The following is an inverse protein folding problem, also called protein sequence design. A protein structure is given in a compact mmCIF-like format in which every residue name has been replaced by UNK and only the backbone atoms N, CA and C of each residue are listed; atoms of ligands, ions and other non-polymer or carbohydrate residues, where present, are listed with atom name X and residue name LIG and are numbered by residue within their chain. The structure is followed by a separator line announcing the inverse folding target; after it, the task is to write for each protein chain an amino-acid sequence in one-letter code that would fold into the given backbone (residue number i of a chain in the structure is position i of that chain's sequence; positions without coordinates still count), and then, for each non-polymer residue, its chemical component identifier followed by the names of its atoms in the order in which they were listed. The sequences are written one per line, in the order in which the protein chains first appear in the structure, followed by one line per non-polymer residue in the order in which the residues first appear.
data_IF_392804193942
#
_entry.id   IF_392804193942
#
_cell.length_a   1.000
_cell.length_b   1.000
_cell.length_c   1.000
_cell.angle_alpha   90.00
_cell.angle_beta   90.00
_cell.angle_gamma   90.00
#
_symmetry.space_group_name_H-M   'P 1'
#
loop_
_entity.id
_entity.type
_entity.pdbx_description
1 polymer ?
#
# COMPACT_ATOMS: atom_id res chain seq x y z
N UNK A 1 39.65 17.21 -24.77
CA UNK A 1 38.73 17.04 -23.59
C UNK A 1 38.10 18.16 -23.04
N UNK A 2 36.89 18.54 -22.99
CA UNK A 2 37.05 19.78 -22.46
C UNK A 2 36.65 19.42 -20.74
N UNK A 3 37.86 20.13 -20.12
CA UNK A 3 37.62 19.65 -18.59
C UNK A 3 36.84 20.26 -18.02
N UNK A 4 36.06 20.88 -18.03
CA UNK A 4 34.29 21.65 -17.49
C UNK A 4 34.32 20.49 -16.12
N UNK A 5 34.23 20.76 -14.43
CA UNK A 5 34.17 20.21 -13.57
C UNK A 5 32.85 19.71 -13.44
N UNK A 6 32.44 18.05 -13.59
CA UNK A 6 31.15 17.79 -13.04
C UNK A 6 30.83 18.88 -12.29
N UNK A 7 29.30 19.05 -12.38
CA UNK A 7 28.62 19.77 -11.11
C UNK A 7 28.21 18.30 -10.51
N UNK A 8 27.95 19.08 -8.87
CA UNK A 8 27.31 17.60 -7.97
C UNK A 8 26.06 18.38 -7.71
N UNK A 9 24.93 17.55 -7.89
CA UNK A 9 23.56 18.20 -7.54
C UNK A 9 23.04 17.53 -6.03
N UNK A 10 21.95 18.09 -5.59
CA UNK A 10 21.72 17.58 -4.33
C UNK A 10 20.51 16.23 -4.60
N UNK A 11 19.63 16.72 -5.36
CA UNK A 11 18.82 15.74 -5.83
C UNK A 11 18.65 15.59 -7.42
N UNK A 12 18.49 14.23 -7.60
CA UNK A 12 18.51 14.07 -8.92
C UNK A 12 17.14 13.23 -9.36
N UNK A 13 16.15 13.16 -10.36
CA UNK A 13 15.20 12.43 -11.02
C UNK A 13 15.31 11.93 -11.94
N UNK A 14 15.04 10.37 -12.00
CA UNK A 14 15.45 9.29 -12.89
C UNK A 14 14.30 8.35 -12.94
N UNK A 15 13.77 8.27 -14.05
CA UNK A 15 12.65 7.48 -14.38
C UNK A 15 11.42 7.65 -13.63
N UNK A 16 11.41 8.97 -12.83
CA UNK A 16 9.91 8.87 -11.83
C UNK A 16 10.56 9.01 -10.49
N UNK A 17 11.76 8.55 -10.11
CA UNK A 17 12.39 8.11 -8.72
C UNK A 17 13.12 9.44 -8.36
N UNK A 18 12.71 9.84 -7.06
CA UNK A 18 13.46 10.90 -6.51
C UNK A 18 15.26 10.45 -6.21
N UNK A 19 16.17 10.58 -6.82
CA UNK A 19 17.06 10.23 -6.08
C UNK A 19 18.29 11.05 -5.24
N UNK A 20 18.72 11.27 -3.74
CA UNK A 20 19.11 12.48 -3.10
C UNK A 20 20.78 11.92 -2.73
N UNK A 21 21.81 13.04 -2.56
CA UNK A 21 22.84 12.84 -2.29
C UNK A 21 23.12 11.59 -0.97
N UNK A 22 22.26 12.19 -0.46
CA UNK A 22 22.39 11.04 0.90
C UNK A 22 21.64 9.89 1.08
N UNK A 23 21.11 9.76 -0.27
CA UNK A 23 20.49 8.16 -0.42
C UNK A 23 18.97 7.88 0.58
N UNK A 24 18.75 8.95 1.03
CA UNK A 24 17.41 8.66 1.63
C UNK A 24 15.98 8.67 0.82
N UNK A 25 15.00 7.83 1.05
CA UNK A 25 13.73 7.93 -0.06
C UNK A 25 12.64 8.79 0.73
N UNK A 26 12.74 9.87 1.79
CA UNK A 26 12.08 10.67 2.22
C UNK A 26 11.25 11.50 1.16
N UNK A 27 12.02 12.28 0.33
CA UNK A 27 11.65 12.91 -0.42
C UNK A 27 10.69 12.20 -1.64
N UNK A 28 11.33 11.09 -2.15
CA UNK A 28 10.47 10.52 -3.29
C UNK A 28 9.21 9.97 -2.33
N UNK A 29 9.20 9.65 -0.89
CA UNK A 29 8.07 8.76 0.20
C UNK A 29 7.10 10.13 -0.32
N UNK A 30 7.12 11.46 0.04
CA UNK A 30 6.49 12.69 0.12
C UNK A 30 6.06 12.95 -1.01
N UNK A 31 6.68 12.85 -2.46
CA UNK A 31 6.62 13.30 -3.45
C UNK A 31 5.12 12.35 -3.66
N UNK A 32 5.30 10.97 -3.47
CA UNK A 32 4.52 9.76 -4.32
C UNK A 32 2.97 10.46 -3.37
N UNK A 33 3.71 10.15 -2.25
CA UNK A 33 2.01 10.24 -0.96
C UNK A 33 1.42 11.34 -1.59
N UNK A 34 2.48 12.45 -2.54
CA UNK A 34 1.43 13.68 -2.50
C UNK A 34 0.58 14.00 -4.14
N UNK A 35 1.48 13.08 -4.72
CA UNK A 35 0.95 12.60 -5.74
C UNK A 35 -0.64 11.97 -6.45
N UNK A 36 -0.44 10.93 -4.95
CA UNK A 36 -1.31 10.39 -4.69
C UNK A 36 -2.32 11.04 -4.22
N UNK A 37 -2.42 11.76 -2.83
CA UNK A 37 -3.24 13.03 -2.83
C UNK A 37 -4.50 13.83 -3.73
N UNK A 38 -3.38 13.91 -4.80
CA UNK A 38 -3.44 14.80 -5.86
C UNK A 38 -4.82 13.69 -6.94
N UNK A 39 -4.23 12.59 -7.02
CA UNK A 39 -4.57 11.35 -7.97
C UNK A 39 -6.10 11.24 -7.04
N UNK A 40 -6.35 11.23 -5.71
CA UNK A 40 -7.29 10.65 -5.01
C UNK A 40 -8.25 11.94 -5.16
N UNK A 41 -8.04 13.35 -5.04
CA UNK A 41 -8.90 14.45 -4.68
C UNK A 41 -9.55 14.40 -6.57
N UNK A 42 -8.97 14.35 -7.25
CA UNK A 42 -9.29 14.43 -8.61
C UNK A 42 -10.04 13.27 -9.24
N UNK A 43 -10.03 11.88 -8.75
CA UNK A 43 -10.75 10.61 -8.65
C UNK A 43 -12.21 11.17 -7.81
N UNK A 44 -12.12 11.59 -6.79
CA UNK A 44 -13.55 12.20 -6.02
C UNK A 44 -14.19 13.38 -6.57
N UNK A 45 -13.52 14.20 -6.87
CA UNK A 45 -13.86 14.99 -7.76
C UNK A 45 -14.79 14.85 -9.28
N UNK A 46 -14.48 14.30 -10.49
CA UNK A 46 -14.43 14.06 -11.09
C UNK A 46 -15.38 12.75 -11.46
N UNK A 47 -15.43 12.36 -10.45
CA UNK A 47 -16.45 11.08 -10.13
C UNK A 47 -17.21 10.44 -9.45
N UNK A 48 -17.42 12.10 -8.76
CA UNK A 48 -18.45 12.30 -7.36
C UNK A 48 -19.75 11.33 -7.20
N UNK A 49 -20.80 11.79 -8.43
CA UNK A 49 -21.57 10.93 -8.68
C UNK A 49 -21.84 9.66 -9.01
N UNK A 50 -20.51 9.38 -9.17
CA UNK A 50 -20.76 7.92 -9.57
C UNK A 50 -20.79 6.83 -8.45
N UNK A 51 -21.46 5.75 -8.70
CA UNK A 51 -21.58 4.62 -7.18
C UNK A 51 -19.77 4.14 -6.68
N UNK A 52 -20.20 4.12 -5.41
CA UNK A 52 -18.96 3.71 -4.96
C UNK A 52 -18.39 2.71 -5.21
N UNK A 53 -18.86 1.09 -5.75
CA UNK A 53 -18.01 0.54 -6.36
C UNK A 53 -17.07 0.95 -7.65
N UNK A 54 -17.51 1.75 -8.47
CA UNK A 54 -16.94 2.10 -9.74
C UNK A 54 -15.74 2.80 -9.29
N UNK A 55 -16.10 4.37 -8.27
CA UNK A 55 -14.97 4.91 -7.41
C UNK A 55 -14.13 3.97 -6.79
N UNK A 56 -14.07 3.08 -6.82
CA UNK A 56 -12.83 2.35 -6.18
C UNK A 56 -12.42 2.04 -6.89
N UNK A 57 -13.09 0.97 -7.76
CA UNK A 57 -12.39 0.57 -9.11
C UNK A 57 -11.47 1.54 -10.15
N UNK A 58 -12.03 2.59 -10.10
CA UNK A 58 -11.59 4.19 -10.65
C UNK A 58 -9.76 4.20 -9.48
N UNK A 59 -10.26 4.32 -8.30
CA UNK A 59 -9.22 4.35 -7.39
C UNK A 59 -8.05 3.22 -7.42
N UNK A 60 -8.67 1.74 -7.41
CA UNK A 60 -7.53 0.93 -7.72
C UNK A 60 -6.86 1.14 -9.15
N UNK A 61 -7.06 1.59 -9.90
CA UNK A 61 -6.55 1.95 -11.64
C UNK A 61 -5.44 2.89 -11.60
N UNK A 62 -6.28 4.13 -11.06
CA UNK A 62 -5.60 5.41 -10.98
C UNK A 62 -5.08 5.87 -10.07
N UNK A 63 -5.20 5.23 -8.68
CA UNK A 63 -4.05 5.98 -7.75
C UNK A 63 -3.47 5.44 -6.91
N UNK A 64 -3.07 3.93 -7.53
CA UNK A 64 -2.12 2.88 -6.94
C UNK A 64 -1.31 2.53 -7.68
N UNK A 65 -0.82 2.96 -8.26
CA UNK A 65 0.33 2.68 -8.82
C UNK A 65 1.47 2.61 -8.21
N UNK A 66 1.86 3.28 -7.37
CA UNK A 66 3.32 3.75 -6.46
C UNK A 66 4.42 3.53 -7.15
N UNK A 67 4.58 4.12 -8.66
CA UNK A 67 5.87 3.50 -9.04
C UNK A 67 7.17 3.97 -8.11
N UNK A 68 8.08 2.79 -8.35
CA UNK A 68 9.31 2.89 -7.35
C UNK A 68 9.18 3.06 -6.14
N UNK A 69 7.90 2.08 -5.50
CA UNK A 69 7.75 2.16 -4.04
C UNK A 69 8.71 0.25 -3.86
N UNK A 70 9.39 0.00 -4.95
CA UNK A 70 10.01 -1.48 -4.55
C UNK A 70 11.14 -1.06 -4.16
N UNK A 71 11.74 0.20 -4.28
CA UNK A 71 13.38 0.94 -3.66
C UNK A 71 13.20 1.50 -2.56
N UNK A 72 12.11 1.76 -1.87
CA UNK A 72 11.77 2.37 -0.62
C UNK A 72 12.21 1.80 0.49
N UNK A 73 12.71 2.20 1.58
CA UNK A 73 13.38 1.41 3.20
C UNK A 73 11.88 1.22 3.49
N UNK A 74 11.56 -0.25 3.58
CA UNK A 74 10.19 -0.63 4.92
C UNK A 74 9.99 0.04 6.42
N UNK A 75 11.02 0.56 6.58
CA UNK A 75 10.98 1.11 8.06
C UNK A 75 11.54 2.32 8.33
N UNK A 76 11.09 3.20 6.66
CA UNK A 76 10.77 4.57 6.44
C UNK A 76 10.14 5.79 7.33
N UNK A 77 10.16 6.10 8.54
CA UNK A 77 8.87 7.10 9.01
C UNK A 77 7.70 7.45 8.25
N UNK A 78 8.14 8.01 7.10
CA UNK A 78 7.58 8.37 6.35
C UNK A 78 6.62 7.63 5.75
N UNK A 79 7.08 6.18 5.68
CA UNK A 79 5.88 4.92 5.22
C UNK A 79 4.63 5.56 5.81
N UNK A 80 4.66 5.45 7.22
CA UNK A 80 3.24 5.82 7.95
C UNK A 80 2.32 6.63 7.65
N UNK A 81 2.91 8.18 7.41
CA UNK A 81 2.59 9.44 6.95
C UNK A 81 1.95 8.79 5.48
N UNK A 82 2.14 8.20 4.42
CA UNK A 82 1.58 7.61 3.20
C UNK A 82 0.51 6.39 3.52
N UNK A 83 0.35 5.63 4.97
CA UNK A 83 -0.59 4.69 4.94
C UNK A 83 -1.23 5.53 5.53
N UNK A 84 -1.35 6.42 6.40
CA UNK A 84 -2.64 7.51 6.56
C UNK A 84 -3.23 8.17 5.46
N UNK A 85 -2.31 8.63 4.53
CA UNK A 85 -2.96 9.14 3.42
C UNK A 85 -4.13 8.31 2.69
N UNK A 86 -3.44 6.82 2.59
CA UNK A 86 -4.37 5.79 2.15
C UNK A 86 -5.80 5.47 2.55
N UNK A 87 -5.33 5.17 3.92
CA UNK A 87 -6.58 4.82 4.95
C UNK A 87 -7.66 6.00 4.37
N UNK A 88 -7.35 7.64 4.54
CA UNK A 88 -7.92 8.52 4.56
C UNK A 88 -8.90 8.45 3.42
N UNK A 89 -7.83 8.09 2.47
CA UNK A 89 -8.64 8.01 0.95
C UNK A 89 -9.66 7.41 0.55
N UNK A 90 -9.66 5.89 0.98
CA UNK A 90 -10.31 4.93 1.38
C UNK A 90 -11.61 5.28 1.76
N UNK A 91 -11.46 5.86 3.17
CA UNK A 91 -12.75 6.52 3.47
C UNK A 91 -13.26 7.09 2.83
N UNK A 92 -13.09 7.99 2.35
CA UNK A 92 -13.22 8.82 1.46
C UNK A 92 -14.29 8.61 0.09
N UNK A 93 -13.38 7.19 -0.25
CA UNK A 93 -14.01 6.87 -1.63
C UNK A 93 -15.38 5.93 -1.48
N UNK A 94 -15.41 5.37 -0.55
CA UNK A 94 -16.45 4.32 0.50
C UNK A 94 -17.24 5.10 0.97
N UNK A 95 -17.50 6.39 1.13
CA UNK A 95 -17.94 7.69 2.25
C UNK A 95 -18.26 6.80 3.55
N UNK A 96 -17.04 6.36 3.93
CA UNK A 96 -16.83 6.23 5.26
C UNK A 96 -17.06 7.05 6.61
N UNK A 97 -17.25 7.21 7.81
CA UNK A 97 -17.05 8.23 8.55
C UNK A 97 -15.65 7.76 8.69
N UNK A 98 -15.16 9.43 9.08
CA UNK A 98 -13.38 9.45 9.52
C UNK A 98 -12.89 8.89 10.52
N UNK A 99 -13.51 8.09 11.65
CA UNK A 99 -13.54 6.96 13.09
C UNK A 99 -13.36 5.44 12.63
N UNK A 100 -13.70 5.27 11.47
CA UNK A 100 -13.79 3.93 10.60
C UNK A 100 -12.67 3.09 11.26
N UNK A 101 -12.90 2.40 11.73
CA UNK A 101 -11.36 1.84 12.57
C UNK A 101 -10.56 1.55 11.08
N UNK A 102 -9.46 1.15 11.32
CA UNK A 102 -8.56 0.72 9.87
C UNK A 102 -8.51 -0.75 9.61
N UNK A 103 -8.60 -1.48 10.38
CA UNK A 103 -8.47 -2.74 10.10
C UNK A 103 -9.45 -3.38 9.53
N UNK A 104 -10.77 -2.69 9.00
CA UNK A 104 -11.92 -2.85 8.46
C UNK A 104 -11.81 -2.24 6.83
N UNK A 105 -10.89 -1.34 6.65
CA UNK A 105 -10.63 -0.92 5.51
C UNK A 105 -10.63 -1.86 4.58
N UNK A 106 -9.18 -2.41 4.49
CA UNK A 106 -8.89 -3.66 3.84
C UNK A 106 -10.19 -4.92 3.35
N UNK A 107 -11.09 -4.83 4.31
CA UNK A 107 -11.52 -5.90 4.27
C UNK A 107 -12.74 -5.43 2.97
N UNK A 108 -13.37 -4.49 3.79
CA UNK A 108 -14.27 -4.03 2.83
C UNK A 108 -14.04 -3.11 1.59
N UNK A 109 -12.82 -3.05 1.23
CA UNK A 109 -12.29 -2.94 0.19
C UNK A 109 -12.00 -4.09 -0.93
N UNK A 110 -11.67 -5.57 -0.06
CA UNK A 110 -11.01 -6.80 -0.64
C UNK A 110 -9.86 -6.83 -1.03
N UNK A 111 -9.24 -5.74 -0.50
CA UNK A 111 -7.45 -5.36 -0.62
C UNK A 111 -6.66 -5.74 0.68
N UNK A 112 -5.39 -5.60 0.44
CA UNK A 112 -3.97 -5.37 1.32
C UNK A 112 -4.35 -4.25 2.09
N UNK A 113 -3.75 -4.76 3.04
CA UNK A 113 -3.51 -3.42 3.84
C UNK A 113 -3.04 -2.64 3.33
N UNK A 114 -2.09 -1.22 2.78
CA UNK A 114 -0.95 -0.72 2.49
C UNK A 114 -0.09 -1.14 2.68
N UNK A 115 0.49 -0.88 3.67
CA UNK A 115 1.82 -1.63 4.35
C UNK A 115 2.58 -3.06 3.78
N UNK A 116 1.51 -3.87 3.57
CA UNK A 116 1.39 -5.23 3.22
C UNK A 116 1.83 -5.27 1.99
N UNK A 117 1.15 -4.35 1.36
CA UNK A 117 1.23 -4.26 -0.29
C UNK A 117 1.90 -4.02 -0.61
N UNK A 118 2.98 -2.83 -0.07
CA UNK A 118 4.12 -2.14 -0.33
C UNK A 118 5.07 -3.38 -0.47
N UNK A 119 5.28 -3.87 1.01
CA UNK A 119 6.07 -5.52 1.55
C UNK A 119 5.68 -6.41 0.30
N UNK A 120 4.50 -6.81 -0.51
CA UNK A 120 4.28 -7.41 -1.46
C UNK A 120 5.19 -7.34 -2.96
N UNK A 121 5.09 -5.54 -3.08
CA UNK A 121 6.02 -5.33 -3.84
C UNK A 121 7.18 -5.64 -3.86
N UNK A 122 7.85 -4.74 -3.00
CA UNK A 122 9.25 -4.98 -2.68
C UNK A 122 9.89 -6.52 -2.58
N UNK A 123 9.23 -7.56 -2.12
CA UNK A 123 9.38 -9.05 -2.13
C UNK A 123 9.34 -9.62 -3.38
N UNK A 124 8.32 -9.19 -4.19
CA UNK A 124 8.37 -9.87 -5.59
C UNK A 124 9.58 -9.09 -6.48
N UNK A 125 9.97 -8.02 -6.45
CA UNK A 125 10.95 -7.18 -7.04
C UNK A 125 12.18 -8.32 -6.24
N UNK A 126 12.72 -8.04 -5.26
CA UNK A 126 13.77 -9.09 -4.50
C UNK A 126 13.93 -10.61 -5.21
N UNK A 127 12.99 -10.96 -5.40
CA UNK A 127 12.87 -12.62 -5.67
C UNK A 127 13.12 -12.46 -7.23
N UNK A 128 12.69 -11.07 -8.30
CA UNK A 128 12.66 -11.23 -9.31
C UNK A 128 14.14 -10.85 -9.81
N UNK A 129 15.21 -10.14 -8.68
CA UNK A 129 16.23 -10.03 -8.78
C UNK A 129 17.23 -11.41 -8.79
N UNK A 130 16.78 -12.20 -7.50
CA UNK A 130 17.97 -13.12 -7.21
C UNK A 130 17.63 -14.48 -7.66
N UNK A 131 16.66 -14.30 -8.64
CA UNK A 131 16.35 -15.30 -9.68
C UNK A 131 15.97 -15.03 -11.26
N UNK A 132 16.64 -13.56 -11.58
CA UNK A 132 17.20 -13.09 -12.61
C UNK A 132 17.96 -13.84 -13.67
N UNK A 133 17.84 -13.80 -14.96
CA UNK A 133 18.71 -14.37 -16.16
C UNK A 133 19.73 -13.92 -16.25
N UNK A 134 20.24 -12.35 -15.61
CA UNK A 134 21.42 -11.52 -16.11
C UNK A 134 21.97 -12.16 -14.90
N UNK A 135 23.20 -12.83 -15.05
CA UNK A 135 24.08 -13.23 -14.08
C UNK A 135 24.47 -12.12 -12.86
N UNK A 136 24.79 -11.25 -13.27
CA UNK A 136 25.49 -10.01 -12.71
C UNK A 136 24.46 -9.29 -11.52
N UNK A 137 23.25 -9.01 -12.16
CA UNK A 137 21.69 -8.65 -11.13
C UNK A 137 21.65 -10.01 -10.21
N UNK A 138 21.61 -11.08 -10.58
CA UNK A 138 21.00 -12.31 -9.62
C UNK A 138 22.69 -12.09 -8.73
N UNK A 139 24.20 -12.13 -8.90
CA UNK A 139 25.09 -11.97 -7.93
C UNK A 139 24.90 -10.82 -7.27
N UNK A 140 24.51 -9.66 -7.16
CA UNK A 140 24.65 -8.42 -6.70
C UNK A 140 23.29 -8.61 -5.54
N UNK A 141 22.30 -9.12 -6.18
CA UNK A 141 20.83 -9.26 -5.00
C UNK A 141 21.41 -10.47 -4.02
N UNK A 142 21.95 -11.54 -4.85
CA UNK A 142 22.37 -12.00 -3.40
C UNK A 142 23.23 -12.22 -2.62
N UNK A 143 24.53 -11.44 -2.67
CA UNK A 143 25.15 -10.74 -2.00
C UNK A 143 24.63 -9.70 -1.38
N UNK A 144 23.71 -8.80 -1.74
CA UNK A 144 23.37 -7.76 -0.62
C UNK A 144 22.32 -8.62 0.34
N UNK A 145 21.66 -9.65 -0.20
CA UNK A 145 20.72 -10.33 0.74
C UNK A 145 21.08 -11.38 2.10
N UNK A 146 22.24 -12.32 1.25
CA UNK A 146 22.78 -12.87 1.84
C UNK A 146 24.13 -12.25 2.96
N UNK A 147 25.30 -11.64 2.17
CA UNK A 147 26.81 -11.48 2.48
C UNK A 147 26.89 -10.42 3.25
N UNK A 148 25.64 -8.73 2.79
CA UNK A 148 25.81 -7.69 2.86
C UNK A 148 24.64 -7.74 3.64
N UNK A 149 23.61 -8.23 4.24
CA UNK A 149 22.12 -8.23 4.87
C UNK A 149 22.15 -6.98 5.85
N UNK A 150 22.40 -6.11 6.77
CA UNK A 150 22.58 -5.81 7.43
C UNK A 150 22.87 -4.49 6.63
N UNK A 151 23.96 -4.42 5.96
CA UNK A 151 24.58 -2.94 5.15
C UNK A 151 23.86 -2.79 3.91
N UNK A 152 23.36 -3.76 3.45
CA UNK A 152 22.44 -3.26 1.71
C UNK A 152 20.78 -3.03 2.01
N UNK A 153 20.14 -2.01 1.49
CA UNK A 153 19.33 -2.00 1.44
C UNK A 153 18.08 -2.44 1.59
N UNK A 154 18.19 -3.95 0.49
CA UNK A 154 17.74 -4.71 0.17
C UNK A 154 17.56 -5.76 0.73
N UNK A 155 19.16 -6.32 1.56
CA UNK A 155 19.13 -6.93 3.09
C UNK A 155 18.39 -6.83 3.73
N UNK A 156 17.92 -5.34 4.48
CA UNK A 156 17.73 -5.15 5.47
C UNK A 156 16.21 -5.10 5.53
N UNK A 157 15.54 -4.77 3.75
CA UNK A 157 14.05 -4.81 3.96
C UNK A 157 13.84 -5.91 3.50
N UNK A 158 14.67 -7.26 3.27
CA UNK A 158 14.17 -8.55 3.47
C UNK A 158 14.10 -8.74 4.77
N UNK A 159 15.55 -9.02 5.77
CA UNK A 159 15.36 -9.13 6.83
C UNK A 159 13.65 -8.84 7.62
N UNK A 160 13.64 -7.34 7.52
CA UNK A 160 12.23 -6.79 8.52
C UNK A 160 11.49 -7.38 7.70
N UNK A 161 11.09 -7.33 6.35
CA UNK A 161 9.69 -8.74 5.96
C UNK A 161 9.68 -10.23 6.53
N UNK A 162 11.26 -10.83 6.00
CA UNK A 162 11.23 -11.89 6.90
C UNK A 162 10.66 -12.49 8.61
N UNK A 163 11.10 -10.94 9.42
CA UNK A 163 10.59 -11.18 10.75
C UNK A 163 9.40 -10.42 10.83
N UNK A 164 9.08 -9.40 9.98
CA UNK A 164 7.68 -9.18 10.28
C UNK A 164 6.07 -9.94 9.87
N UNK A 165 6.49 -11.20 8.68
CA UNK A 165 6.03 -12.60 8.07
C UNK A 165 6.15 -13.66 9.13
N UNK A 166 7.08 -13.58 10.25
CA UNK A 166 7.67 -15.00 10.50
C UNK A 166 7.80 -15.72 9.62
N UNK A 167 8.39 -15.80 8.55
CA UNK A 167 8.70 -16.55 7.58
C UNK A 167 10.48 -16.71 6.96
N UNK A 168 10.72 -17.83 6.78
CA UNK A 168 12.01 -18.23 6.31
C UNK A 168 12.44 -18.02 5.43
N UNK A 169 13.67 -17.60 5.06
CA UNK A 169 14.34 -17.65 3.63
C UNK A 169 13.61 -18.15 2.41
N UNK A 170 13.81 -19.54 2.98
CA UNK A 170 13.51 -20.20 1.61
C UNK A 170 11.88 -20.35 1.66
N UNK A 171 11.30 -20.12 2.45
CA UNK A 171 10.03 -19.89 2.18
C UNK A 171 9.35 -18.25 1.69
N UNK A 172 10.30 -17.81 1.63
CA UNK A 172 10.55 -16.31 0.61
C UNK A 172 11.32 -16.46 -0.92
N UNK A 173 11.94 -17.69 -1.00
CA UNK A 173 12.77 -17.47 -2.78
C UNK A 173 11.39 -19.07 -3.38
N UNK A 174 10.75 -19.58 -2.50
CA UNK A 174 10.18 -20.93 -3.55
C UNK A 174 8.45 -20.88 -2.79
N UNK A 175 8.37 -20.07 -2.08
CA UNK A 175 6.45 -19.88 -1.70
C UNK A 175 5.84 -18.63 -2.15
N UNK A 176 4.88 -18.70 -2.50
CA UNK A 176 4.18 -17.78 -2.66
C UNK A 176 3.72 -16.71 -1.77
N UNK A 177 4.37 -15.40 -2.02
CA UNK A 177 4.55 -13.95 -1.59
C UNK A 177 2.87 -13.59 -0.91
N UNK A 178 1.97 -13.62 -1.56
CA UNK A 178 0.35 -13.70 -1.31
C UNK A 178 0.32 -14.33 -0.08
N UNK A 179 0.65 -16.03 -0.15
CA UNK A 179 0.42 -16.81 0.68
C UNK A 179 1.27 -16.55 2.13
N UNK A 180 1.82 -16.13 2.00
CA UNK A 180 2.98 -15.28 3.28
C UNK A 180 2.42 -14.08 3.65
N UNK A 181 1.96 -13.47 2.96
CA UNK A 181 0.91 -11.66 3.78
C UNK A 181 -0.17 -12.09 3.71
N UNK A 182 -0.72 -13.21 3.02
CA UNK A 182 -2.39 -13.70 3.55
C UNK A 182 -2.17 -14.25 4.21
N UNK A 183 -1.41 -15.09 4.96
CA UNK A 183 -1.80 -16.27 6.12
C UNK A 183 -1.05 -15.14 7.56
N UNK A 184 -0.58 -13.95 7.23
CA UNK A 184 -0.21 -13.09 8.42
C UNK A 184 -1.51 -12.15 8.35
N UNK A 185 -1.93 -11.89 7.41
CA UNK A 185 -3.32 -11.06 7.77
C UNK A 185 -4.34 -11.73 8.37
N UNK A 186 -4.79 -12.70 7.89
CA UNK A 186 -5.94 -13.57 8.54
C UNK A 186 -5.30 -14.29 10.00
N UNK A 187 -4.23 -14.40 10.37
CA UNK A 187 -4.19 -14.59 11.50
C UNK A 187 -3.55 -13.24 12.93
N UNK A 188 -3.58 -11.72 12.29
CA UNK A 188 -3.95 -10.87 12.77
C UNK A 188 -5.12 -10.32 12.86
N UNK A 189 -6.06 -10.97 11.96
CA UNK A 189 -7.50 -10.18 12.03
C UNK A 189 -8.67 -11.13 13.39
N UNK A 190 -9.02 -10.57 14.57
CA UNK A 190 -9.74 -10.96 15.22
C UNK A 190 -10.99 -11.47 14.26
N UNK A 191 -11.96 -12.65 14.76
CA UNK A 191 -13.14 -12.88 13.79
C UNK A 191 -14.20 -11.92 14.31
N UNK A 192 -14.05 -11.68 15.02
CA UNK A 192 -15.27 -10.32 15.53
C UNK A 192 -15.03 -8.98 14.57
N UNK A 193 -14.09 -8.72 14.20
CA UNK A 193 -13.44 -7.75 12.95
C UNK A 193 -14.42 -8.14 11.70
N UNK A 194 -13.49 -9.40 11.49
CA UNK A 194 -13.55 -9.62 10.53
C UNK A 194 -15.47 -9.88 10.24
N UNK A 195 -16.46 -10.55 11.19
CA UNK A 195 -17.72 -10.18 11.12
C UNK A 195 -18.11 -8.93 10.75
N UNK A 196 -17.97 -8.13 11.37
CA UNK A 196 -18.24 -6.87 11.69
C UNK A 196 -17.92 -6.20 10.00
N UNK A 197 -16.84 -6.12 9.45
CA UNK A 197 -15.88 -5.97 8.03
C UNK A 197 -17.10 -6.55 7.09
N UNK A 198 -17.68 -7.77 7.52
CA UNK A 198 -18.97 -8.13 6.24
C UNK A 198 -19.94 -7.74 6.33
N UNK A 199 -20.60 -7.22 7.78
CA UNK A 199 -21.77 -6.87 7.80
C UNK A 199 -21.51 -5.53 7.23
N UNK A 200 -20.33 -4.32 7.62
CA UNK A 200 -20.33 -3.44 6.53
C UNK A 200 -20.64 -3.41 5.47
N UNK A 201 -19.56 -4.45 4.48
CA UNK A 201 -19.40 -4.31 3.26
C UNK A 201 -20.74 -5.02 2.63
N UNK A 202 -21.79 -5.59 3.67
CA UNK A 202 -23.26 -6.21 2.95
C UNK A 202 -23.89 -4.84 3.11
N UNK A 203 -24.34 -4.06 4.23
CA UNK A 203 -24.98 -2.44 4.22
C UNK A 203 -24.47 -1.53 3.13
N UNK A 204 -22.83 -1.16 2.88
CA UNK A 204 -22.71 -0.37 1.48
C UNK A 204 -23.65 -1.13 0.29
N UNK A 205 -22.89 -2.68 0.20
CA UNK A 205 -24.20 -3.23 -0.89
C UNK A 205 -25.37 -2.83 -1.01
N UNK A 206 -26.04 -3.12 0.20
CA UNK A 206 -27.47 -2.57 0.22
C UNK A 206 -27.53 -1.15 0.13
N UNK A 207 -26.92 -0.12 0.21
CA UNK A 207 -26.81 1.22 0.58
C UNK A 207 -26.93 1.47 -1.06
N UNK A 208 -26.07 1.05 -1.35
CA UNK A 208 -25.72 1.63 -2.96
C UNK A 208 -26.54 0.60 -4.09
N UNK A 209 -27.03 -0.44 -3.70
CA UNK A 209 -28.38 -1.00 -4.16
C UNK A 209 -29.50 -0.39 -4.07
N UNK A 210 -30.32 0.22 -2.84
CA UNK A 210 -31.26 0.96 -2.61
C UNK A 210 -30.85 2.84 -3.60
N UNK A 211 -29.72 3.29 -3.70
CA UNK A 211 -29.59 4.46 -4.23
C UNK A 211 -30.09 4.64 -5.98
N UNK A 212 -29.59 3.09 -6.23
CA UNK A 212 -30.18 2.94 -8.11
C UNK A 212 -31.97 2.84 -7.97
N UNK A 213 -32.23 2.02 -6.69
CA UNK A 213 -33.93 2.41 -6.64
C UNK A 213 -34.79 3.44 -6.55
N UNK A 214 -34.24 4.52 -6.10
CA UNK A 214 -34.67 5.84 -5.07
C UNK A 214 -35.18 5.80 -3.93
N UNK A 215 -34.55 4.51 -3.05
CA UNK A 215 -34.41 4.66 -1.34
C UNK A 215 -33.13 5.04 -1.10
N UNK A 216 -33.76 6.02 0.24
CA UNK A 216 -32.60 7.01 0.76
C UNK A 216 -32.53 6.66 2.18
N UNK A 217 -31.32 5.96 2.49
CA UNK A 217 -30.74 5.88 3.71
C UNK A 217 -30.14 7.47 4.25
N UNK A 218 -30.29 8.06 5.05
CA UNK A 218 -29.47 9.21 5.38
C UNK A 218 -28.25 9.09 5.91
N UNK A 219 -27.05 9.92 5.47
CA UNK A 219 -26.20 9.72 6.13
C UNK A 219 -25.86 9.81 7.80
N UNK A 220 -26.80 9.97 8.05
CA UNK A 220 -26.68 10.13 9.71
C UNK A 220 -27.64 8.66 10.33
N UNK A 221 -28.37 7.86 9.51
CA UNK A 221 -28.60 6.42 9.84
C UNK A 221 -27.80 5.28 9.85
N UNK A 222 -26.74 5.68 8.58
CA UNK A 222 -25.70 5.21 8.11
C UNK A 222 -24.46 5.14 9.45
N UNK A 223 -24.17 6.32 9.90
CA UNK A 223 -23.41 6.79 10.80
C UNK A 223 -23.98 5.77 11.92
N UNK A 224 -24.90 5.98 12.38
CA UNK A 224 -25.78 5.50 13.39
C UNK A 224 -25.42 4.13 13.44
N UNK A 225 -25.74 3.13 12.29
CA UNK A 225 -25.24 1.78 12.35
C UNK A 225 -24.14 1.59 12.64
N UNK A 226 -23.25 2.27 11.72
CA UNK A 226 -22.07 2.29 11.83
C UNK A 226 -21.08 2.28 13.59
N UNK A 227 -22.03 3.67 13.77
CA UNK A 227 -21.32 4.03 15.28
C UNK A 227 -21.26 2.61 15.96
N UNK A 228 -22.42 2.22 15.77
CA UNK A 228 -23.00 1.33 16.96
C UNK A 228 -22.51 -0.11 16.43
N UNK A 229 -21.90 -0.65 15.36
CA UNK A 229 -20.54 -1.85 14.78
C UNK A 229 -19.41 -1.68 14.84
N UNK A 230 -19.19 -0.19 15.59
CA UNK A 230 -17.56 -0.48 15.46
C UNK A 230 -17.12 0.56 16.58
N UNK A 231 -18.06 0.37 17.77
CA UNK A 231 -17.85 0.73 19.55
C UNK A 231 -17.69 -0.63 19.92
N UNK A 232 -18.04 -1.18 19.56
CA UNK A 232 -17.77 -2.99 20.03
C UNK A 232 -16.18 -3.56 20.20
#
# INVERSE_FOLDING_TARGET
MDDKPISTVKSFSHLGHLINSDLSDDDDIIKQRNIFIGQINNNLCYFKNLHSHVQYKLFQSYCTSFYGCELWQLYNANIESFCVAWRKGLRRVWKLPSNTHCSLLPVVSHCLPIFDELCRRFLNFARFCVTHECPLIRFIANYGIVHARSLSPIGQNVLYCLKRYNCTYNSFLHGSVNRIINMYNNNSIEDSTISTANLLSELINVRDGLLETSIYFSNEELSFIIDNVCTC
#
